data_IF_550300044944
#
_entry.id   IF_550300044944
#
_cell.length_a   1.000
_cell.length_b   1.000
_cell.length_c   1.000
_cell.angle_alpha   90.00
_cell.angle_beta   90.00
_cell.angle_gamma   90.00
#
_symmetry.space_group_name_H-M   'P 1'
#
loop_
_entity.id
_entity.type
_entity.pdbx_description
1 polymer ?
#
# COMPACT_ATOMS: atom_id res chain seq x y z
N UNK A 1 45.69 8.08 -1.78
CA UNK A 1 45.60 6.31 -1.71
C UNK A 1 44.12 6.35 -0.50
N UNK A 2 43.55 7.14 -0.19
CA UNK A 2 42.44 6.94 0.93
C UNK A 2 41.43 6.85 -0.40
N UNK A 3 41.52 8.04 -1.66
CA UNK A 3 40.49 8.10 -2.26
C UNK A 3 40.03 7.03 -3.23
N UNK A 4 41.05 6.11 -3.56
CA UNK A 4 40.94 4.84 -4.14
C UNK A 4 40.14 4.24 -3.62
N UNK A 5 40.67 4.29 -2.16
CA UNK A 5 39.90 3.08 -1.36
C UNK A 5 38.50 3.41 -1.08
N UNK A 6 38.31 4.74 -1.07
CA UNK A 6 36.79 4.99 -0.65
C UNK A 6 35.99 4.62 -1.95
N UNK A 7 36.73 5.04 -3.35
CA UNK A 7 36.23 4.73 -4.28
C UNK A 7 35.64 3.11 -4.42
N UNK A 8 36.56 2.46 -4.33
CA UNK A 8 36.67 0.77 -4.19
C UNK A 8 35.76 0.32 -3.35
N UNK A 9 35.29 1.10 -2.43
CA UNK A 9 34.14 0.29 -1.17
C UNK A 9 32.96 0.89 -1.66
N UNK A 10 32.82 2.68 -2.01
CA UNK A 10 31.47 3.12 -2.64
C UNK A 10 30.97 2.21 -4.51
N UNK A 11 32.00 1.71 -4.81
CA UNK A 11 31.35 1.48 -6.58
C UNK A 11 31.96 -0.30 -6.11
N UNK A 12 32.81 -0.62 -5.75
CA UNK A 12 33.39 -2.14 -5.99
C UNK A 12 32.38 -2.75 -5.18
N UNK A 13 32.11 -2.64 -3.92
CA UNK A 13 31.23 -3.48 -2.90
C UNK A 13 29.88 -3.55 -3.31
N UNK A 14 29.14 -2.56 -3.54
CA UNK A 14 27.89 -2.56 -4.02
C UNK A 14 27.53 -3.75 -5.40
N UNK A 15 28.95 -3.44 -6.80
CA UNK A 15 29.21 -4.19 -7.76
C UNK A 15 29.31 -5.89 -7.75
N UNK A 16 30.21 -5.97 -6.54
CA UNK A 16 30.08 -7.06 -5.74
C UNK A 16 28.84 -8.03 -5.05
N UNK A 17 27.98 -7.50 -4.51
CA UNK A 17 26.29 -7.62 -4.37
C UNK A 17 25.92 -8.26 -5.72
N UNK A 18 25.87 -7.23 -6.47
CA UNK A 18 24.67 -7.74 -7.91
C UNK A 18 24.34 -8.98 -8.48
N UNK A 19 25.52 -10.04 -8.68
CA UNK A 19 25.65 -11.50 -8.82
C UNK A 19 24.73 -12.01 -7.91
N UNK A 20 24.97 -11.73 -6.04
CA UNK A 20 24.18 -12.13 -5.29
C UNK A 20 22.94 -11.72 -5.31
N UNK A 21 22.12 -10.82 -5.08
CA UNK A 21 21.00 -9.82 -5.27
C UNK A 21 20.38 -10.79 -6.73
N UNK A 22 21.05 -10.77 -7.93
CA UNK A 22 20.91 -11.16 -9.23
C UNK A 22 20.08 -13.14 -8.78
N UNK A 23 20.87 -13.62 -8.23
CA UNK A 23 20.48 -15.46 -7.46
C UNK A 23 19.38 -15.32 -6.86
N UNK A 24 19.50 -14.18 -5.41
CA UNK A 24 18.36 -14.32 -4.83
C UNK A 24 17.23 -13.99 -5.27
N UNK A 25 16.67 -12.96 -6.73
CA UNK A 25 15.56 -12.34 -6.72
C UNK A 25 14.71 -13.46 -7.99
N UNK A 26 15.64 -14.53 -8.37
CA UNK A 26 14.87 -16.01 -9.13
C UNK A 26 14.15 -16.52 -7.99
N UNK A 27 14.62 -16.50 -6.29
CA UNK A 27 13.92 -17.34 -5.48
C UNK A 27 12.59 -16.67 -4.65
N UNK A 28 12.36 -15.07 -5.49
CA UNK A 28 11.27 -14.45 -5.04
C UNK A 28 10.49 -14.10 -5.53
N UNK A 29 8.97 -15.58 -5.37
CA UNK A 29 8.02 -14.98 -6.03
C UNK A 29 7.31 -13.82 -6.43
N UNK A 30 7.08 -13.02 -6.92
CA UNK A 30 6.44 -11.96 -7.29
C UNK A 30 5.03 -12.64 -7.08
N UNK A 31 4.35 -12.20 -6.01
CA UNK A 31 2.72 -12.46 -5.89
C UNK A 31 1.98 -12.13 -6.93
N UNK A 32 1.65 -12.85 -7.79
CA UNK A 32 0.58 -12.31 -9.04
C UNK A 32 -0.32 -11.09 -8.38
N UNK A 33 -0.72 -9.69 -9.43
CA UNK A 33 -1.25 -9.15 -9.40
C UNK A 33 -2.78 -9.82 -8.69
N UNK A 34 -3.25 -9.95 -7.41
CA UNK A 34 -4.15 -10.72 -6.85
C UNK A 34 -5.58 -9.79 -7.08
N UNK A 35 -6.45 -10.84 -7.73
CA UNK A 35 -8.06 -9.95 -7.60
C UNK A 35 -8.77 -9.48 -6.49
N UNK A 36 -9.53 -8.57 -6.57
CA UNK A 36 -9.68 -7.62 -4.86
C UNK A 36 -10.27 -8.28 -4.47
N UNK A 37 -10.05 -8.46 -3.08
CA UNK A 37 -11.44 -8.95 -1.78
C UNK A 37 -12.44 -8.08 -1.74
N UNK A 38 -13.55 -8.88 -1.60
CA UNK A 38 -14.90 -7.86 -1.52
C UNK A 38 -14.83 -7.03 0.09
N UNK A 39 -15.55 -5.78 0.01
CA UNK A 39 -15.36 -5.13 0.86
C UNK A 39 -15.85 -5.25 2.46
N UNK A 40 -14.56 -6.06 3.38
CA UNK A 40 -15.20 -6.34 4.80
C UNK A 40 -15.39 -5.17 6.19
N UNK A 41 -15.90 -5.64 6.89
CA UNK A 41 -16.01 -4.69 8.33
C UNK A 41 -14.15 -4.71 8.75
N UNK A 42 -13.20 -4.20 8.21
CA UNK A 42 -12.21 -4.13 8.79
C UNK A 42 -11.01 -3.74 7.99
N UNK A 43 -10.21 -2.53 8.47
CA UNK A 43 -9.10 -2.27 8.30
C UNK A 43 -8.26 -2.37 7.73
N UNK A 44 -7.35 -1.15 7.02
CA UNK A 44 -6.17 -0.79 6.18
C UNK A 44 -5.48 -1.83 6.07
N UNK A 45 -5.10 -2.58 5.00
CA UNK A 45 -4.05 -3.41 5.39
C UNK A 45 -2.74 -2.62 4.42
N UNK A 46 -1.84 -2.56 4.63
CA UNK A 46 -0.35 -2.48 3.88
C UNK A 46 -0.19 -3.93 3.50
N UNK A 47 -0.43 -3.79 1.30
CA UNK A 47 -0.36 -5.02 0.69
C UNK A 47 -1.52 -5.42 0.13
N UNK A 48 -2.25 -4.77 0.46
CA UNK A 48 -4.41 -4.89 -0.13
C UNK A 48 -4.51 -3.84 -1.02
N UNK A 49 -3.48 -3.21 -1.94
CA UNK A 49 -3.99 -1.75 -3.04
C UNK A 49 -5.06 -2.57 -3.53
N UNK A 50 -4.59 -3.84 -4.43
CA UNK A 50 -5.93 -4.85 -4.98
C UNK A 50 -7.12 -5.17 -3.83
N UNK A 51 -7.54 -4.75 -3.05
CA UNK A 51 -8.65 -4.60 -2.83
C UNK A 51 -9.94 -3.11 -2.55
N UNK A 52 -10.45 -3.24 -3.84
CA UNK A 52 -11.45 -1.59 -4.03
C UNK A 52 -12.53 -2.47 -4.17
N UNK A 53 -12.99 -2.29 -2.81
CA UNK A 53 -14.91 -2.48 -2.47
C UNK A 53 -15.66 -2.24 -4.05
N UNK A 54 -15.92 -3.03 -4.69
CA UNK A 54 -17.24 -2.94 -5.81
C UNK A 54 -18.15 -2.46 -5.15
N UNK A 55 -18.50 -1.58 -4.86
CA UNK A 55 -20.04 -0.60 -4.08
C UNK A 55 -19.77 0.61 -4.08
N UNK A 56 -19.92 1.37 -5.87
CA UNK A 56 -20.38 2.30 -5.62
C UNK A 56 -21.77 2.83 -5.15
N UNK A 57 -21.80 3.10 -4.16
CA UNK A 57 -22.55 3.90 -3.30
C UNK A 57 -22.26 4.93 -2.70
N UNK A 58 -23.29 5.94 -3.31
CA UNK A 58 -23.20 7.69 -3.57
C UNK A 58 -21.78 8.01 -1.70
N UNK A 59 -20.69 8.09 -1.90
CA UNK A 59 -19.95 8.07 -1.27
C UNK A 59 -20.29 9.84 -0.19
N UNK A 60 -20.08 9.81 0.76
CA UNK A 60 -20.11 11.42 1.21
C UNK A 60 -18.89 11.70 1.38
N UNK A 61 -19.10 13.29 1.13
CA UNK A 61 -17.46 13.49 1.66
C UNK A 61 -17.04 13.51 3.10
N UNK A 62 -15.97 13.36 3.15
CA UNK A 62 -15.41 13.16 4.81
C UNK A 62 -15.27 14.61 5.49
N UNK A 63 -16.05 14.94 6.72
CA UNK A 63 -16.07 15.89 7.04
C UNK A 63 -14.99 16.40 8.17
N UNK A 64 -13.86 16.33 7.14
CA UNK A 64 -12.68 16.58 8.44
C UNK A 64 -11.89 17.25 6.95
N UNK A 65 -11.50 16.37 5.82
CA UNK A 65 -10.49 16.59 4.59
C UNK A 65 -11.18 16.73 3.29
N UNK A 66 -12.62 16.62 2.93
CA UNK A 66 -13.03 16.69 2.22
C UNK A 66 -12.98 15.63 0.99
N UNK A 67 -12.12 14.79 1.40
CA UNK A 67 -11.61 13.84 0.72
C UNK A 67 -13.03 13.11 0.29
N UNK A 68 -13.32 12.39 -0.93
CA UNK A 68 -14.82 11.66 -1.20
C UNK A 68 -14.22 10.09 -0.17
N UNK A 69 -15.19 9.84 0.55
CA UNK A 69 -15.56 7.95 1.15
C UNK A 69 -16.00 7.30 0.81
N UNK A 70 -15.77 6.22 0.16
CA UNK A 70 -17.01 4.98 0.29
C UNK A 70 -18.04 4.87 1.63
N UNK A 71 -19.49 4.75 1.79
CA UNK A 71 -19.80 4.46 2.61
C UNK A 71 -19.89 2.96 3.31
N UNK A 72 -18.89 2.24 2.67
CA UNK A 72 -18.41 1.31 3.14
C UNK A 72 -17.75 1.01 4.54
N UNK A 73 -16.43 2.24 4.76
CA UNK A 73 -15.29 2.22 5.58
C UNK A 73 -15.73 3.28 6.58
N UNK A 74 -15.91 2.75 8.24
CA UNK A 74 -15.40 3.36 9.13
C UNK A 74 -14.54 4.34 9.76
N UNK A 75 -13.33 5.10 8.49
CA UNK A 75 -12.54 5.66 8.50
C UNK A 75 -12.57 5.99 7.11
N UNK A 76 -11.30 7.06 7.11
CA UNK A 76 -11.29 8.07 6.12
C UNK A 76 -10.07 7.40 5.62
N UNK A 77 -9.68 7.16 4.37
CA UNK A 77 -9.00 6.47 3.86
C UNK A 77 -7.69 7.60 3.52
N UNK A 78 -8.03 9.07 3.22
CA UNK A 78 -6.95 9.91 3.49
C UNK A 78 -6.74 10.52 4.68
N UNK A 79 -7.60 10.57 5.60
CA UNK A 79 -6.99 11.86 6.99
C UNK A 79 -7.09 10.81 8.18
N UNK A 80 -7.39 9.49 8.27
CA UNK A 80 -7.65 8.01 9.07
C UNK A 80 -8.49 9.10 9.95
N UNK A 81 -9.62 9.77 10.03
CA UNK A 81 -10.58 10.22 10.78
C UNK A 81 -11.63 9.11 10.60
N UNK A 82 -12.40 8.83 12.08
CA UNK A 82 -13.77 7.66 12.07
C UNK A 82 -14.59 8.91 11.30
N UNK A 83 -15.24 8.03 10.72
CA UNK A 83 -16.53 8.84 10.06
C UNK A 83 -17.68 8.00 10.53
N UNK A 84 -18.73 8.68 10.78
CA UNK A 84 -20.14 9.17 11.20
C UNK A 84 -20.83 7.70 10.99
N UNK A 85 -21.15 7.35 11.99
CA UNK A 85 -22.50 6.10 11.99
C UNK A 85 -23.57 5.92 10.79
N UNK A 86 -23.41 5.14 9.86
CA UNK A 86 -24.81 5.39 9.09
C UNK A 86 -25.88 5.29 9.69
N UNK A 87 -26.74 6.21 8.99
CA UNK A 87 -28.10 6.48 9.74
C UNK A 87 -28.47 5.40 8.88
N UNK A 88 -29.13 3.85 9.37
CA UNK A 88 -29.78 3.16 8.27
C UNK A 88 -30.92 3.76 8.27
N UNK A 89 -31.85 4.29 7.27
CA UNK A 89 -32.78 4.67 7.19
C UNK A 89 -33.41 3.12 7.53
N UNK A 90 -34.50 3.31 8.58
CA UNK A 90 -35.94 2.70 8.16
C UNK A 90 -36.32 2.54 7.27
#
# INVERSE_FOLDING_TARGET
MLDVFAFAALVGIPLAQVPLVAYLSRYVELDPDEDLPPPGRGYVTYGTESARPEGWSHGSACPNCGTHVTAEYDYCGNCAKRLPPRRERQ
#
